data_IF_806695341588
#
_entry.id   IF_806695341588
#
_cell.length_a   1.000
_cell.length_b   1.000
_cell.length_c   1.000
_cell.angle_alpha   90.00
_cell.angle_beta   90.00
_cell.angle_gamma   90.00
#
_symmetry.space_group_name_H-M   'P 1'
#
loop_
_entity.id
_entity.type
_entity.pdbx_description
1 polymer ?
#
# COMPACT_ATOMS: atom_id res chain seq x y z
N UNK A 1 1.12 1.36 10.90
CA UNK A 1 -0.30 1.04 11.01
C UNK A 1 -0.92 0.71 11.83
N UNK A 2 -0.28 -0.10 12.48
CA UNK A 2 -0.91 -0.56 13.74
C UNK A 2 -0.66 -0.03 15.60
N UNK A 3 -0.09 1.00 15.46
CA UNK A 3 0.01 1.55 16.64
C UNK A 3 -0.88 3.13 16.95
N UNK A 4 -0.98 2.45 17.79
CA UNK A 4 -2.35 3.30 18.09
C UNK A 4 -1.95 5.21 18.24
N UNK A 5 -0.55 5.30 18.97
CA UNK A 5 0.12 6.81 19.00
C UNK A 5 0.32 7.54 17.81
N UNK A 6 0.30 6.62 16.64
CA UNK A 6 0.67 7.09 15.27
C UNK A 6 -0.31 8.18 14.91
N UNK A 7 0.52 9.43 13.95
CA UNK A 7 -0.22 10.09 12.97
C UNK A 7 -1.62 9.77 12.64
N UNK A 8 -1.39 8.71 11.70
CA UNK A 8 -2.71 8.32 11.25
C UNK A 8 -4.08 7.68 12.08
N UNK A 9 -3.26 6.95 13.15
CA UNK A 9 -4.59 6.88 14.27
C UNK A 9 -5.16 7.89 15.10
N UNK A 10 -4.36 9.22 15.20
CA UNK A 10 -4.99 10.33 15.43
C UNK A 10 -5.58 10.72 14.59
N UNK A 11 -5.36 10.81 13.47
CA UNK A 11 -6.54 11.68 12.33
C UNK A 11 -7.55 10.67 12.32
N UNK A 12 -7.95 9.48 12.18
CA UNK A 12 -9.27 8.29 12.15
C UNK A 12 -9.60 8.44 13.16
N UNK A 13 -9.18 8.96 14.34
CA UNK A 13 -9.90 9.15 15.56
C UNK A 13 -10.48 10.88 15.77
N UNK A 14 -9.97 11.81 15.14
CA UNK A 14 -10.51 13.03 15.28
C UNK A 14 -10.65 13.84 14.21
N UNK A 15 -10.26 13.42 12.71
CA UNK A 15 -10.42 14.20 11.56
C UNK A 15 -12.01 14.46 11.52
N UNK A 16 -13.12 13.42 11.99
CA UNK A 16 -14.42 13.71 11.63
C UNK A 16 -14.83 15.07 12.70
N UNK A 17 -13.99 15.43 13.55
CA UNK A 17 -14.97 16.00 14.66
C UNK A 17 -14.27 18.02 14.08
N UNK A 18 -12.93 18.03 13.64
CA UNK A 18 -12.45 18.95 13.07
C UNK A 18 -11.14 18.76 12.07
N UNK A 19 -10.96 19.33 11.25
CA UNK A 19 -9.33 19.39 10.45
C UNK A 19 -8.20 19.64 11.28
N UNK A 20 -7.75 18.13 11.49
CA UNK A 20 -6.24 18.01 11.78
C UNK A 20 -4.97 18.46 10.72
N UNK A 21 -3.80 18.44 11.43
CA UNK A 21 -2.70 19.15 11.21
C UNK A 21 -1.93 17.85 10.31
N UNK A 22 -1.40 17.44 8.93
CA UNK A 22 -1.07 16.50 8.89
C UNK A 22 0.42 16.72 8.02
N UNK A 23 1.16 15.99 8.92
CA UNK A 23 2.61 15.49 8.07
C UNK A 23 2.72 15.97 7.05
N UNK A 24 3.90 16.54 6.40
CA UNK A 24 3.83 16.49 4.90
C UNK A 24 4.37 15.50 3.98
N UNK A 25 4.61 14.15 4.89
CA UNK A 25 5.31 13.13 4.17
C UNK A 25 3.68 12.48 4.31
N UNK A 26 2.79 12.35 5.30
CA UNK A 26 2.08 11.93 5.03
C UNK A 26 0.48 12.27 4.14
N UNK A 27 0.83 13.59 4.35
CA UNK A 27 -0.47 14.18 3.48
C UNK A 27 0.27 14.24 2.12
N UNK A 28 1.03 14.05 1.56
CA UNK A 28 1.71 13.48 0.56
C UNK A 28 1.67 12.11 0.14
N UNK A 29 1.46 11.31 0.69
CA UNK A 29 0.92 9.58 0.85
C UNK A 29 -0.94 9.15 0.30
N UNK A 30 -1.51 10.25 1.23
CA UNK A 30 -2.49 10.48 1.17
C UNK A 30 -3.44 11.32 0.12
N UNK A 31 -2.94 12.42 -0.46
CA UNK A 31 -3.29 12.79 -1.59
C UNK A 31 -2.78 11.94 -3.15
N UNK A 32 -1.91 11.28 -2.84
CA UNK A 32 -1.22 9.95 -4.09
C UNK A 32 -2.48 8.81 -4.09
N UNK A 33 -2.87 8.40 -2.94
CA UNK A 33 -4.23 7.64 -2.48
C UNK A 33 -5.07 8.25 -3.16
N UNK A 34 -5.80 8.87 -2.81
CA UNK A 34 -7.19 9.59 -3.63
C UNK A 34 -6.82 9.52 -5.22
N UNK A 35 -5.63 10.19 -5.68
CA UNK A 35 -5.32 9.98 -7.11
C UNK A 35 -5.40 8.53 -7.35
N UNK A 36 -4.67 8.14 -6.77
CA UNK A 36 -4.86 6.24 -7.44
C UNK A 36 -6.29 5.68 -7.34
N UNK A 37 -7.18 5.82 -6.87
CA UNK A 37 -8.54 5.85 -6.44
C UNK A 37 -9.25 6.19 -7.88
N UNK A 38 -8.79 7.50 -7.92
CA UNK A 38 -9.84 8.34 -9.06
C UNK A 38 -9.14 7.48 -10.21
N UNK A 39 -7.74 7.15 -10.53
CA UNK A 39 -7.10 6.64 -11.79
C UNK A 39 -7.20 5.12 -11.72
N UNK A 40 -7.83 4.19 -10.74
CA UNK A 40 -8.10 3.02 -10.88
C UNK A 40 -9.47 2.49 -10.58
N UNK A 41 -10.30 3.94 -10.94
CA UNK A 41 -11.78 3.63 -11.00
C UNK A 41 -12.42 3.16 -9.56
N UNK A 42 -12.11 3.47 -8.76
CA UNK A 42 -12.11 2.92 -7.75
C UNK A 42 -12.30 1.55 -6.77
N UNK A 43 -11.44 0.85 -7.62
CA UNK A 43 -10.50 -0.31 -7.08
C UNK A 43 -9.71 -0.45 -5.91
N UNK A 44 -9.20 0.96 -5.69
CA UNK A 44 -8.04 1.22 -5.02
C UNK A 44 -8.89 2.28 -3.97
N UNK A 45 -9.05 1.82 -3.00
CA UNK A 45 -9.94 2.40 -1.64
C UNK A 45 -9.14 2.56 -0.37
N UNK A 46 -8.61 3.42 -0.04
CA UNK A 46 -8.48 3.27 1.55
C UNK A 46 -8.99 3.55 2.55
N UNK A 47 -10.43 4.24 2.24
CA UNK A 47 -11.51 4.06 3.44
C UNK A 47 -12.48 2.67 3.00
N UNK A 48 -11.83 2.17 2.62
CA UNK A 48 -12.74 0.67 2.41
C UNK A 48 -12.94 -0.31 3.57
N UNK A 49 -12.38 0.20 4.92
CA UNK A 49 -12.45 -0.25 6.46
C UNK A 49 -13.35 0.79 6.79
N UNK A 50 -13.63 1.40 6.56
CA UNK A 50 -14.74 2.95 7.19
C UNK A 50 -16.21 2.18 7.51
N UNK A 51 -16.65 2.30 8.63
CA UNK A 51 -17.90 1.94 9.68
C UNK A 51 -19.43 2.22 7.94
N UNK A 52 -20.22 1.28 7.55
CA UNK A 52 -21.55 1.72 6.72
C UNK A 52 -20.40 1.99 5.20
N UNK A 53 -19.42 1.34 4.92
CA UNK A 53 -18.36 1.75 3.84
C UNK A 53 -19.13 1.77 2.47
N UNK A 54 -19.43 2.97 1.40
CA UNK A 54 -19.86 2.96 0.41
C UNK A 54 -18.67 3.75 -0.60
N UNK A 55 -18.78 3.52 -1.93
CA UNK A 55 -17.57 3.52 -2.76
C UNK A 55 -17.11 5.19 -2.83
N UNK A 56 -18.28 6.24 -2.24
CA UNK A 56 -18.11 7.81 -2.38
C UNK A 56 -17.64 8.18 -0.90
N UNK A 57 -17.22 7.48 -0.09
CA UNK A 57 -16.56 7.74 1.26
C UNK A 57 -15.29 8.44 0.76
N UNK A 58 -14.71 8.51 -0.34
CA UNK A 58 -13.28 8.58 -0.06
C UNK A 58 -13.23 9.99 -0.85
N UNK A 59 -14.55 10.36 -1.21
CA UNK A 59 -14.86 11.92 -1.83
C UNK A 59 -15.00 12.78 -0.36
N UNK A 60 -15.33 12.35 0.49
CA UNK A 60 -15.87 13.13 1.79
C UNK A 60 -14.32 13.15 2.39
N UNK A 61 -13.34 12.71 2.04
CA UNK A 61 -11.69 12.96 2.48
C UNK A 61 -11.60 13.92 1.87
N UNK A 62 -11.58 15.27 2.44
CA UNK A 62 -11.01 16.97 2.46
C UNK A 62 -9.34 16.59 2.91
N UNK A 63 -8.56 16.89 1.92
CA UNK A 63 -7.31 17.44 1.80
C UNK A 63 -7.06 18.83 1.17
N UNK A 64 -6.09 19.72 2.30
CA UNK A 64 -6.35 21.44 2.26
C UNK A 64 -5.14 21.08 1.91
N UNK A 65 -4.19 21.50 1.13
CA UNK A 65 -3.10 21.85 0.47
C UNK A 65 -2.14 23.19 1.15
N UNK A 66 -3.06 24.19 1.54
CA UNK A 66 -2.24 25.10 1.77
C UNK A 66 -2.31 25.21 3.43
N UNK A 67 -3.16 24.84 4.28
CA UNK A 67 -2.78 24.53 5.66
C UNK A 67 -2.61 23.00 6.20
N UNK A 68 -1.89 22.19 5.54
CA UNK A 68 -1.87 20.48 5.00
C UNK A 68 -2.53 19.93 6.13
N UNK A 69 -3.72 20.06 6.28
CA UNK A 69 -4.89 19.28 6.88
C UNK A 69 -5.48 18.55 6.03
N UNK A 70 -6.14 17.64 7.07
CA UNK A 70 -7.16 16.39 7.13
C UNK A 70 -8.53 16.77 7.66
N UNK A 71 -9.45 16.23 6.49
CA UNK A 71 -10.89 16.56 7.36
C UNK A 71 -12.07 15.64 6.99
N UNK A 72 -12.58 15.06 7.93
CA UNK A 72 -13.36 14.01 7.49
C UNK A 72 -14.98 14.76 7.40
N UNK A 73 -15.29 14.39 6.10
CA UNK A 73 -17.07 15.03 6.36
C UNK A 73 -18.27 13.91 6.59
N UNK A 74 -17.84 12.87 6.96
CA UNK A 74 -18.23 12.13 7.14
C UNK A 74 -17.88 11.09 8.67
N UNK A 75 -18.33 11.05 9.42
CA UNK A 75 -18.22 9.85 10.96
C UNK A 75 -18.21 8.83 10.22
N UNK A 76 -16.94 8.06 11.01
CA UNK A 76 -17.00 7.02 10.84
C UNK A 76 -15.82 6.25 9.52
N UNK A 77 -15.69 6.84 8.91
CA UNK A 77 -14.36 7.12 8.35
C UNK A 77 -13.30 6.59 8.53
N UNK A 78 -12.36 5.59 8.36
CA UNK A 78 -10.95 5.15 8.73
C UNK A 78 -10.56 4.78 7.36
N UNK A 79 -9.31 5.72 7.20
CA UNK A 79 -8.36 5.26 6.46
C UNK A 79 -7.33 4.27 6.65
N UNK A 80 -7.33 3.01 5.87
CA UNK A 80 -6.02 2.54 6.05
C UNK A 80 -5.56 2.25 4.84
N UNK A 81 -3.83 2.37 5.13
CA UNK A 81 -2.80 2.71 4.38
C UNK A 81 -2.06 1.02 4.16
N UNK A 82 -2.58 -0.05 4.43
CA UNK A 82 -2.08 -0.96 4.72
C UNK A 82 -1.49 -1.53 3.25
N UNK A 83 -2.49 -1.85 2.40
CA UNK A 83 -1.88 -1.89 0.43
C UNK A 83 -1.28 -0.79 0.37
N UNK A 84 -0.85 0.45 0.86
CA UNK A 84 0.10 1.15 -0.09
C UNK A 84 1.90 1.07 0.54
N UNK A 85 1.11 1.17 1.66
CA UNK A 85 2.80 1.35 2.82
C UNK A 85 4.21 0.54 2.42
N UNK A 86 3.83 -0.88 1.62
CA UNK A 86 5.08 -1.78 1.21
C UNK A 86 5.24 -1.26 -0.22
N UNK A 87 4.79 -0.78 -0.48
CA UNK A 87 5.11 -0.16 -2.12
C UNK A 87 5.70 1.11 -1.89
N UNK A 88 5.28 2.45 -1.09
CA UNK A 88 5.99 3.22 -1.02
C UNK A 88 7.53 3.35 -0.03
N UNK A 89 7.31 2.20 0.71
CA UNK A 89 8.71 2.01 1.29
C UNK A 89 9.78 1.63 0.43
N UNK A 90 9.19 0.36 -0.74
CA UNK A 90 10.18 -0.27 -1.66
C UNK A 90 10.62 1.03 -2.66
N UNK A 91 9.46 2.34 -2.98
CA UNK A 91 10.50 3.49 -3.69
C UNK A 91 11.23 4.01 -3.03
N UNK A 92 10.65 4.35 -1.54
CA UNK A 92 11.88 5.31 -0.61
C UNK A 92 13.23 4.51 -0.44
N UNK A 93 13.85 3.03 -0.87
CA UNK A 93 14.73 1.98 -0.93
C UNK A 93 15.20 2.57 -1.90
N UNK A 94 14.57 2.21 -2.97
CA UNK A 94 15.03 2.49 -4.32
C UNK A 94 15.87 3.70 -4.38
N UNK A 95 14.69 4.74 -4.06
CA UNK A 95 15.79 6.26 -4.53
C UNK A 95 17.03 6.39 -3.42
N UNK A 96 16.72 5.85 -1.88
CA UNK A 96 18.35 5.58 -1.23
C UNK A 96 19.24 5.08 -1.55
N UNK A 97 18.86 4.11 -2.14
CA UNK A 97 19.85 2.87 -2.81
C UNK A 97 20.61 3.52 -3.94
N UNK A 98 20.01 4.08 -4.52
CA UNK A 98 20.16 5.15 -6.07
C UNK A 98 21.21 6.37 -5.66
N UNK A 99 20.54 6.97 -4.51
CA UNK A 99 21.51 8.38 -3.80
C UNK A 99 23.00 7.27 -2.95
N UNK A 100 23.39 6.61 -2.95
CA UNK A 100 24.61 5.62 -2.77
C UNK A 100 25.36 4.92 -3.82
N UNK A 101 24.19 5.34 -5.21
CA UNK A 101 25.33 4.68 -6.10
C UNK A 101 24.89 3.20 -6.58
N UNK A 102 24.27 2.72 -5.68
CA UNK A 102 24.35 1.23 -5.67
C UNK A 102 23.01 1.04 -6.72
N UNK A 103 24.08 0.17 -8.00
CA UNK A 103 23.49 -0.11 -9.26
C UNK A 103 22.72 -1.72 -9.43
N UNK A 104 22.98 -2.51 -8.50
CA UNK A 104 22.46 -3.74 -8.10
C UNK A 104 22.09 -4.64 -6.91
N UNK A 105 21.01 -4.65 -6.67
CA UNK A 105 20.13 -5.13 -5.36
C UNK A 105 19.28 -5.73 -5.16
N UNK A 106 18.96 -6.81 -4.10
CA UNK A 106 17.70 -7.57 -4.18
C UNK A 106 16.90 -7.32 -2.94
N UNK A 107 15.64 -6.28 -2.75
CA UNK A 107 15.51 -6.11 -0.94
C UNK A 107 14.27 -6.91 -0.89
N UNK A 108 14.21 -8.03 -0.64
CA UNK A 108 12.91 -8.71 0.35
C UNK A 108 12.43 -8.46 1.93
N UNK A 109 11.22 -7.33 1.89
CA UNK A 109 9.93 -6.91 2.62
C UNK A 109 8.68 -7.74 3.02
N UNK A 110 9.13 -8.49 3.95
CA UNK A 110 8.00 -10.11 4.25
C UNK A 110 8.03 -11.08 3.69
N UNK A 111 8.60 -11.39 2.77
CA UNK A 111 7.96 -12.29 1.09
C UNK A 111 6.88 -11.89 0.42
N UNK A 112 6.18 -10.80 0.76
CA UNK A 112 5.14 -10.37 0.12
C UNK A 112 5.49 -9.30 -0.81
N UNK A 113 6.43 -8.38 -0.73
CA UNK A 113 6.69 -7.42 -1.46
C UNK A 113 8.52 -7.16 -1.96
N UNK A 114 9.01 -7.51 -3.27
CA UNK A 114 10.29 -7.35 -3.86
C UNK A 114 10.49 -6.19 -4.58
N UNK A 115 11.86 -5.56 -4.21
CA UNK A 115 12.38 -4.78 -5.19
C UNK A 115 13.77 -5.10 -5.67
N UNK A 116 13.68 -5.06 -7.34
CA UNK A 116 14.60 -5.72 -8.21
C UNK A 116 15.51 -4.46 -8.38
N UNK A 117 16.66 -3.90 -8.09
CA UNK A 117 17.32 -3.09 -8.76
C UNK A 117 18.53 -3.88 -9.51
N UNK A 118 18.55 -3.29 -11.00
CA UNK A 118 20.06 -4.05 -11.60
C UNK A 118 19.82 -5.42 -12.05
N UNK A 119 20.54 -6.01 -12.01
CA UNK A 119 21.03 -7.61 -12.04
C UNK A 119 21.92 -8.19 -11.14
N UNK A 120 21.59 -9.57 -10.74
CA UNK A 120 22.75 -10.22 -10.27
C UNK A 120 23.94 -10.70 -11.00
N UNK A 121 25.29 -10.83 -10.53
CA UNK A 121 26.31 -10.88 -11.13
C UNK A 121 26.70 -11.95 -12.07
N UNK A 122 25.29 -13.07 -12.36
CA UNK A 122 25.61 -14.34 -13.07
C UNK A 122 24.36 -13.61 -13.84
N UNK A 123 23.16 -13.21 -13.90
CA UNK A 123 22.28 -13.63 -14.53
C UNK A 123 21.82 -11.84 -14.88
N UNK A 124 21.09 -11.84 -16.30
CA UNK A 124 20.51 -10.00 -16.69
C UNK A 124 19.14 -9.93 -16.06
N UNK A 125 19.36 -10.32 -14.37
CA UNK A 125 17.91 -9.73 -13.62
C UNK A 125 17.97 -10.63 -12.40
N UNK A 126 17.04 -10.90 -11.54
CA UNK A 126 17.10 -11.33 -10.38
C UNK A 126 15.90 -12.54 -10.42
N UNK A 127 16.07 -13.95 -10.01
CA UNK A 127 15.24 -14.60 -9.87
C UNK A 127 14.44 -14.95 -8.91
N UNK A 128 13.01 -14.73 -8.51
CA UNK A 128 12.61 -14.61 -7.30
C UNK A 128 11.40 -15.69 -7.41
N UNK A 129 11.72 -16.82 -6.56
CA UNK A 129 10.94 -17.86 -6.33
C UNK A 129 9.31 -17.16 -5.49
N UNK A 130 7.99 -17.70 -5.95
CA UNK A 130 6.69 -17.37 -5.54
C UNK A 130 6.00 -18.38 -5.39
N UNK A 131 5.42 -18.61 -4.13
CA UNK A 131 4.43 -20.07 -4.16
C UNK A 131 4.97 -20.24 -2.10
N UNK A 132 3.53 -20.70 -2.24
CA UNK A 132 3.34 -21.56 -0.88
C UNK A 132 4.33 -23.24 -1.55
N UNK A 133 5.41 -23.67 -0.23
CA UNK A 133 5.16 -25.05 -0.21
C UNK A 133 4.14 -25.85 -0.14
N UNK A 134 3.57 -26.20 -1.28
CA UNK A 134 2.51 -27.09 -1.47
C UNK A 134 3.47 -28.35 -1.83
N UNK A 135 3.49 -29.31 -0.92
CA UNK A 135 3.82 -30.68 -1.46
C UNK A 135 3.53 -31.53 -2.72
N UNK A 136 3.46 -30.65 -3.70
CA UNK A 136 3.37 -31.06 -4.99
C UNK A 136 4.35 -31.26 -5.96
N UNK A 137 4.89 -32.06 -6.11
CA UNK A 137 6.21 -32.21 -7.26
C UNK A 137 5.90 -31.40 -8.66
N UNK A 138 6.81 -30.47 -8.76
CA UNK A 138 6.83 -29.73 -10.00
C UNK A 138 6.41 -28.66 -10.15
N UNK A 139 7.82 -27.61 -10.42
CA UNK A 139 7.78 -26.13 -10.92
C UNK A 139 7.92 -25.05 -9.47
N UNK A 140 8.47 -24.84 -8.73
CA UNK A 140 8.71 -23.72 -8.54
C UNK A 140 8.12 -22.30 -9.12
N UNK A 141 7.59 -21.78 -9.23
CA UNK A 141 6.90 -20.77 -10.29
C UNK A 141 8.63 -19.53 -9.95
N UNK A 142 9.36 -19.20 -10.81
CA UNK A 142 10.06 -17.83 -11.04
C UNK A 142 9.63 -16.98 -11.80
N UNK A 143 10.15 -16.01 -11.12
CA UNK A 143 9.62 -14.76 -12.19
C UNK A 143 11.41 -13.83 -11.96
N UNK A 144 11.94 -13.59 -13.29
CA UNK A 144 12.93 -12.57 -13.35
C UNK A 144 12.54 -11.50 -13.47
N UNK A 145 13.70 -10.26 -12.39
CA UNK A 145 13.13 -9.12 -12.15
C UNK A 145 14.13 -7.90 -12.51
N UNK A 146 13.70 -7.16 -13.47
CA UNK A 146 14.94 -6.17 -13.46
C UNK A 146 14.39 -4.58 -13.41
N UNK A 147 15.10 -3.70 -12.45
CA UNK A 147 14.40 -2.29 -12.08
C UNK A 147 12.66 -2.49 -11.63
N UNK A 148 12.45 -3.38 -11.03
CA UNK A 148 11.36 -3.71 -11.30
C UNK A 148 10.60 -4.44 -9.79
N UNK A 149 9.43 -3.71 -8.92
CA UNK A 149 9.05 -4.62 -7.55
C UNK A 149 7.79 -5.21 -8.35
N UNK A 150 8.05 -6.82 -7.27
CA UNK A 150 6.93 -7.38 -7.08
C UNK A 150 5.97 -7.41 -5.55
N UNK A 151 4.63 -6.92 -6.01
CA UNK A 151 3.74 -7.36 -4.56
C UNK A 151 3.19 -8.37 -4.93
N UNK A 152 2.85 -9.46 -4.03
CA UNK A 152 1.99 -10.67 -4.01
C UNK A 152 1.20 -10.56 -2.60
N UNK A 153 -0.12 -9.93 -3.10
CA UNK A 153 -1.60 -9.78 -2.06
C UNK A 153 -2.30 -11.34 -2.22
N UNK A 154 -2.15 -12.14 -1.04
CA UNK A 154 -3.28 -13.18 -1.18
C UNK A 154 -4.10 -13.53 0.16
N UNK A 155 -4.98 -13.89 0.10
CA UNK A 155 -5.72 -14.72 1.32
C UNK A 155 -4.59 -15.77 2.26
N UNK A 156 -4.16 -15.58 3.10
CA UNK A 156 -3.96 -16.64 4.41
C UNK A 156 -4.34 -17.98 3.84
N UNK A 157 -5.58 -17.63 4.28
CA UNK A 157 -6.67 -19.48 4.34
C UNK A 157 -8.09 -18.78 3.86
N UNK A 158 -8.72 -19.87 3.68
CA UNK A 158 -10.12 -19.41 3.39
C UNK A 158 -11.32 -18.93 4.63
N UNK A 159 -10.39 -18.89 5.78
CA UNK A 159 -10.92 -18.27 6.60
C UNK A 159 -10.43 -16.69 6.39
N UNK A 160 -9.48 -16.51 6.61
CA UNK A 160 -8.61 -14.94 6.57
C UNK A 160 -9.12 -14.17 5.38
N UNK A 161 -9.80 -14.29 4.53
CA UNK A 161 -9.56 -13.13 3.29
C UNK A 161 -9.97 -11.71 4.18
N UNK A 162 -9.03 -11.33 3.67
CA UNK A 162 -8.71 -9.62 3.89
C UNK A 162 -8.67 -8.34 2.13
N UNK A 163 -9.14 -9.23 1.25
CA UNK A 163 -8.81 -8.53 -0.16
C UNK A 163 -9.96 -7.64 -0.48
N UNK A 164 -11.04 -6.73 -0.12
CA UNK A 164 -12.19 -6.29 -0.69
C UNK A 164 -12.20 -6.25 -2.03
N UNK A 165 -13.17 -6.33 -2.43
CA UNK A 165 -13.65 -5.38 -3.55
C UNK A 165 -14.78 -4.18 -3.25
N UNK A 166 -13.80 -3.11 -3.52
CA UNK A 166 -14.55 -1.57 -3.26
C UNK A 166 -15.81 -1.34 -3.47
N UNK A 167 -15.98 -1.80 -5.27
CA UNK A 167 -17.34 -1.40 -5.30
C UNK A 167 -18.46 -2.15 -4.96
N UNK A 168 -18.13 -3.10 -4.28
CA UNK A 168 -19.40 -4.13 -3.94
C UNK A 168 -19.19 -4.95 -2.28
N UNK A 169 -18.09 -4.07 -1.41
CA UNK A 169 -17.79 -4.23 -0.20
C UNK A 169 -17.52 -5.69 0.32
N UNK A 170 -17.70 -6.71 -0.92
CA UNK A 170 -16.90 -8.14 -1.07
C UNK A 170 -15.53 -8.78 -0.77
N UNK A 171 -15.47 -9.51 0.58
CA UNK A 171 -14.56 -10.20 0.06
C UNK A 171 -14.19 -11.22 -0.86
N UNK A 172 -12.88 -11.25 -1.19
CA UNK A 172 -12.37 -12.07 -2.67
C UNK A 172 -12.07 -13.18 -1.87
#
# INVERSE_FOLDING_TARGET
CYDADSELAQLNQFAAIRPQPVSHELYNMLAFCVDCNARTNGHFDITVHSTDYTPDLISKVQLSPKERTLFFQHPGININLSGFLKGYALESIRDLLRSYEVKNALVNMGNSSVLALGKHPLIDGWRVGFGQNVVSQNQEQEILLKDECLTISGNNSFERKHIIIPNSGKLV
#
